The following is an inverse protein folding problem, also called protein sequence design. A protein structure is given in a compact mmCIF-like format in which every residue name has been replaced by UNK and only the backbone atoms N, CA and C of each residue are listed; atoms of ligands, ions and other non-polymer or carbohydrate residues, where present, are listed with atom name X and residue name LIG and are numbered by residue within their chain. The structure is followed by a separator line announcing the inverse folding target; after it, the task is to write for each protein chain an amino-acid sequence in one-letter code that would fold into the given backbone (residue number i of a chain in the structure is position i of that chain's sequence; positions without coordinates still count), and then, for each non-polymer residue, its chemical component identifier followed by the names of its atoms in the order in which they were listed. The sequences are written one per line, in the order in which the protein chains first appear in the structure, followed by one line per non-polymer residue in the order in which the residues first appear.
data_IF_055460080523
#
_entry.id   IF_055460080523
#
_cell.length_a   1.000
_cell.length_b   1.000
_cell.length_c   1.000
_cell.angle_alpha   90.00
_cell.angle_beta   90.00
_cell.angle_gamma   90.00
#
_symmetry.space_group_name_H-M   'P 1'
#
loop_
_entity.id
_entity.type
_entity.pdbx_description
1 polymer ?
#
# COMPACT_ATOMS: atom_id res chain seq x y z
N UNK A 1 24.05 17.27 4.07
CA UNK A 1 22.78 17.47 3.08
C UNK A 1 22.77 15.95 3.04
N UNK A 2 21.54 15.62 3.10
CA UNK A 2 21.10 14.24 3.35
C UNK A 2 20.13 13.45 1.85
N UNK A 3 20.62 12.08 1.86
CA UNK A 3 19.71 12.19 0.51
C UNK A 3 18.51 11.39 0.87
N UNK A 4 17.06 11.86 0.07
CA UNK A 4 16.11 11.32 0.53
C UNK A 4 15.88 9.89 0.52
N UNK A 5 14.79 8.92 1.53
CA UNK A 5 14.58 7.90 1.68
C UNK A 5 13.13 7.99 1.36
N UNK A 6 12.84 6.89 0.92
CA UNK A 6 11.31 6.31 1.28
C UNK A 6 10.80 4.90 1.26
N UNK A 7 10.29 4.69 2.75
CA UNK A 7 9.75 3.32 2.41
C UNK A 7 8.05 3.15 1.33
N UNK A 8 8.00 2.07 0.82
CA UNK A 8 6.96 1.83 0.65
C UNK A 8 6.00 1.06 0.63
N UNK A 9 5.17 1.14 1.29
CA UNK A 9 4.35 -0.38 1.84
C UNK A 9 2.99 -0.33 1.60
N UNK A 10 2.72 -2.29 1.00
CA UNK A 10 1.62 -2.77 0.16
C UNK A 10 0.85 -3.44 0.94
N UNK A 11 -0.12 -2.87 1.60
CA UNK A 11 -1.36 -3.78 2.34
C UNK A 11 -2.30 -4.12 1.50
N UNK A 12 -2.02 -5.46 1.25
CA UNK A 12 -2.92 -6.61 0.37
C UNK A 12 -4.41 -6.93 1.30
N UNK A 13 -5.26 -6.21 1.59
CA UNK A 13 -6.48 -6.26 2.09
C UNK A 13 -7.56 -7.09 1.43
N UNK A 14 -7.14 -7.46 0.24
CA UNK A 14 -7.94 -8.18 -0.25
C UNK A 14 -7.81 -9.83 -0.52
N UNK A 15 -8.45 -10.61 -1.08
CA UNK A 15 -8.33 -12.23 -0.78
C UNK A 15 -7.51 -12.70 -2.09
N UNK A 16 -7.14 -11.44 -2.90
CA UNK A 16 -6.76 -12.28 -4.15
C UNK A 16 -4.72 -11.64 -4.12
N UNK A 17 -4.37 -12.46 -4.62
CA UNK A 17 -3.06 -12.53 -4.90
C UNK A 17 -2.32 -11.09 -6.10
N UNK A 18 -1.26 -10.46 -5.66
CA UNK A 18 -0.54 -9.36 -6.67
C UNK A 18 0.48 -9.96 -6.76
N UNK A 19 0.42 -10.29 -8.56
CA UNK A 19 1.89 -10.36 -9.19
C UNK A 19 2.56 -9.01 -9.69
N UNK A 20 3.89 -9.13 -9.34
CA UNK A 20 4.56 -7.73 -9.64
C UNK A 20 4.72 -7.43 -11.28
N UNK A 21 4.35 -6.72 -12.01
CA UNK A 21 4.62 -6.39 -13.46
C UNK A 21 6.03 -5.67 -13.90
N UNK A 22 6.74 -6.26 -14.85
CA UNK A 22 6.41 -7.54 -15.81
C UNK A 22 6.97 -8.81 -14.90
N UNK A 23 7.95 -8.37 -13.99
CA UNK A 23 8.45 -9.88 -13.38
C UNK A 23 7.10 -10.07 -11.83
N UNK A 24 7.18 -11.93 -12.26
CA UNK A 24 5.92 -12.48 -11.26
C UNK A 24 6.55 -12.94 -10.16
N UNK A 25 7.80 -12.35 -10.06
CA UNK A 25 8.89 -13.63 -9.29
C UNK A 25 8.78 -12.85 -7.54
N UNK A 26 8.11 -11.89 -7.67
CA UNK A 26 7.98 -10.86 -6.53
C UNK A 26 6.12 -10.83 -6.30
N UNK A 27 5.82 -11.59 -5.48
CA UNK A 27 4.62 -11.73 -5.53
C UNK A 27 4.07 -11.27 -4.02
N UNK A 28 2.75 -10.55 -3.59
CA UNK A 28 1.68 -10.70 -1.88
C UNK A 28 0.87 -11.08 -2.46
N UNK A 29 0.59 -12.01 -1.02
CA UNK A 29 -0.48 -13.32 -1.02
C UNK A 29 -1.58 -11.88 -0.64
N UNK A 30 -3.08 -12.94 -0.72
CA UNK A 30 -4.02 -12.31 -0.26
C UNK A 30 -3.60 -12.18 1.42
N UNK A 31 -3.97 -11.09 1.71
CA UNK A 31 -4.10 -10.74 3.51
C UNK A 31 -2.74 -10.46 3.83
N UNK A 32 -1.39 -10.50 2.80
CA UNK A 32 0.17 -10.07 2.94
C UNK A 32 0.33 -8.78 2.82
N UNK A 33 1.62 -8.44 3.26
CA UNK A 33 2.23 -7.09 2.79
C UNK A 33 3.53 -7.23 2.17
N UNK A 34 3.68 -5.66 1.26
CA UNK A 34 5.17 -5.49 0.39
C UNK A 34 5.81 -4.54 0.66
N UNK A 35 7.25 -4.53 1.03
CA UNK A 35 7.69 -3.18 1.45
C UNK A 35 8.71 -2.97 0.25
N UNK A 36 8.93 -1.65 -0.17
CA UNK A 36 10.03 -1.54 -0.68
C UNK A 36 10.52 -0.52 -0.40
N UNK A 37 11.90 -0.67 -0.58
CA UNK A 37 12.95 0.99 -0.08
C UNK A 37 13.04 1.41 -1.30
N UNK A 38 12.62 2.77 -1.48
CA UNK A 38 13.27 3.69 -2.65
C UNK A 38 14.51 4.54 -2.03
N UNK A 39 15.44 5.24 -2.37
CA UNK A 39 16.58 5.95 -2.45
C UNK A 39 16.88 6.69 -3.26
N UNK A 40 17.09 8.47 -2.81
CA UNK A 40 17.58 9.34 -3.58
C UNK A 40 18.55 9.00 -5.13
N UNK A 41 18.81 9.34 -5.97
CA UNK A 41 20.13 8.87 -6.61
C UNK A 41 21.28 9.94 -6.34
N UNK A 42 21.51 10.70 -6.01
CA UNK A 42 22.01 11.65 -5.23
C UNK A 42 21.80 12.86 -4.29
N UNK A 43 22.56 13.12 -3.43
CA UNK A 43 22.29 14.36 -2.49
C UNK A 43 21.78 15.69 -3.46
N UNK A 44 20.56 15.60 -2.70
CA UNK A 44 19.49 16.92 -3.43
C UNK A 44 18.75 16.55 -3.98
N UNK A 45 18.45 15.20 -4.44
CA UNK A 45 17.28 14.72 -5.47
C UNK A 45 16.38 14.41 -4.50
N UNK A 46 15.23 14.25 -4.87
CA UNK A 46 13.73 13.73 -4.94
C UNK A 46 13.85 12.06 -4.74
N UNK A 47 12.87 11.27 -4.35
CA UNK A 47 12.46 9.96 -4.85
C UNK A 47 11.33 10.03 -5.07
N UNK A 48 11.09 9.49 -6.34
CA UNK A 48 10.04 9.47 -7.24
C UNK A 48 10.09 8.00 -8.19
N UNK A 49 8.78 7.42 -8.20
CA UNK A 49 8.86 6.13 -9.15
C UNK A 49 7.22 5.64 -8.85
N UNK A 50 6.95 4.24 -9.60
CA UNK A 50 5.82 3.80 -9.71
C UNK A 50 5.85 2.19 -9.36
N UNK A 51 5.26 1.26 -9.06
CA UNK A 51 4.91 -0.20 -9.36
C UNK A 51 3.65 -0.56 -9.99
N UNK A 52 3.68 -1.27 -10.32
CA UNK A 52 2.38 -1.81 -10.81
C UNK A 52 2.32 -3.30 -10.91
N UNK A 53 1.20 -4.24 -10.03
CA UNK A 53 0.85 -5.08 -9.83
C UNK A 53 -0.52 -5.83 -10.51
N UNK A 54 -0.47 -6.44 -11.05
CA UNK A 54 -1.42 -7.77 -11.64
C UNK A 54 -2.28 -8.01 -10.60
N UNK A 55 -3.67 -8.00 -10.46
CA UNK A 55 -4.53 -8.77 -9.62
C UNK A 55 -4.51 -10.33 -9.77
N UNK A 56 -4.11 -11.56 -9.58
CA UNK A 56 -4.43 -13.02 -9.71
C UNK A 56 -5.60 -13.28 -9.81
N UNK A 57 -6.11 -14.01 -10.90
CA UNK A 57 -7.41 -14.67 -10.96
C UNK A 57 -7.89 -14.16 -11.97
N UNK A 58 -7.75 -12.83 -12.20
CA UNK A 58 -8.36 -11.83 -13.19
C UNK A 58 -7.70 -11.58 -14.95
N UNK A 59 -8.21 -11.29 -15.29
CA UNK A 59 -8.10 -10.73 -17.01
C UNK A 59 -6.44 -10.36 -16.75
N UNK A 60 -5.43 -9.86 -17.91
CA UNK A 60 -4.25 -9.66 -17.55
C UNK A 60 -4.29 -7.67 -17.52
N UNK A 61 -5.79 -7.34 -17.68
CA UNK A 61 -5.78 -5.64 -18.27
C UNK A 61 -6.56 -5.01 -16.19
N UNK A 62 -6.83 -6.33 -15.18
CA UNK A 62 -6.80 -6.36 -13.94
C UNK A 62 -5.42 -5.57 -13.26
N UNK A 63 -4.97 -4.50 -13.01
CA UNK A 63 -3.74 -3.82 -12.35
C UNK A 63 -4.01 -2.79 -11.58
N UNK A 64 -2.92 -2.78 -10.75
CA UNK A 64 -3.07 -1.61 -9.85
C UNK A 64 -1.78 -1.28 -9.59
N UNK A 65 -1.49 0.29 -10.06
CA UNK A 65 -0.37 0.92 -10.33
C UNK A 65 -0.27 1.99 -9.16
N UNK A 66 0.86 1.30 -8.03
CA UNK A 66 0.79 2.66 -6.93
C UNK A 66 2.33 3.87 -7.46
N UNK A 67 1.91 5.15 -6.94
CA UNK A 67 2.79 6.25 -7.45
C UNK A 67 3.34 6.62 -6.02
N UNK A 68 4.32 7.62 -6.03
CA UNK A 68 4.56 8.29 -5.27
C UNK A 68 6.03 9.21 -5.57
N UNK A 69 5.30 10.24 -5.32
CA UNK A 69 6.85 11.89 -5.87
C UNK A 69 7.35 12.64 -4.38
N UNK A 70 8.58 12.58 -3.72
CA UNK A 70 8.98 12.50 -2.50
C UNK A 70 9.95 14.12 -3.31
N UNK A 71 9.53 15.14 -3.53
CA UNK A 71 10.91 16.16 -4.14
C UNK A 71 11.70 16.55 -3.06
N UNK A 72 12.80 16.78 -3.14
CA UNK A 72 13.93 16.93 -2.03
C UNK A 72 13.47 18.55 -1.61
N UNK A 73 12.59 19.58 -2.13
CA UNK A 73 11.69 20.32 -1.58
C UNK A 73 10.42 20.37 -2.01
N UNK A 74 9.18 20.52 -1.43
CA UNK A 74 8.04 20.55 -1.78
C UNK A 74 7.16 19.40 -1.06
N UNK A 75 5.92 19.39 -1.34
CA UNK A 75 4.85 18.31 -0.64
C UNK A 75 5.06 16.88 -1.32
N UNK A 76 5.24 15.97 -0.78
CA UNK A 76 5.25 14.59 -0.45
C UNK A 76 3.86 14.23 -1.95
N UNK A 77 3.67 13.87 -2.92
CA UNK A 77 2.42 13.13 -3.05
C UNK A 77 2.29 11.70 -3.90
N UNK A 78 1.54 11.15 -3.29
CA UNK A 78 1.33 9.62 -3.48
C UNK A 78 0.37 9.02 -4.19
N UNK A 79 0.14 9.01 -5.38
CA UNK A 79 -1.36 8.36 -6.12
C UNK A 79 -1.67 6.91 -6.39
N UNK A 80 -2.72 6.43 -6.71
CA UNK A 80 -2.97 5.10 -7.46
C UNK A 80 -3.58 4.79 -8.30
N UNK A 81 -3.35 4.05 -9.64
CA UNK A 81 -4.48 4.01 -11.20
C UNK A 81 -4.83 2.59 -10.22
N UNK A 82 -6.07 2.21 -10.73
CA UNK A 82 -6.64 1.12 -10.26
C UNK A 82 -7.32 0.85 -11.32
N UNK A 83 -7.19 -0.27 -12.53
CA UNK A 83 -8.09 -0.45 -13.45
C UNK A 83 -8.76 -1.83 -12.99
N UNK A 84 -8.63 -2.72 -12.21
CA UNK A 84 -9.45 -3.86 -11.48
C UNK A 84 -11.00 -3.03 -10.95
N UNK A 85 -11.90 -3.59 -11.65
CA UNK A 85 -13.18 -2.65 -10.79
C UNK A 85 -13.30 -3.65 -9.62
N UNK A 86 -14.01 -2.88 -9.01
CA UNK A 86 -14.36 -3.82 -7.07
C UNK A 86 -13.13 -3.85 -6.36
N UNK A 87 -12.22 -2.46 -6.64
CA UNK A 87 -10.83 -2.21 -6.00
C UNK A 87 -10.98 -1.08 -5.66
N UNK A 88 -10.08 -0.42 -4.71
CA UNK A 88 -9.76 0.59 -4.21
C UNK A 88 -8.15 0.63 -4.00
N UNK A 89 -7.63 2.02 -4.25
CA UNK A 89 -6.64 2.15 -2.91
C UNK A 89 -7.08 3.08 -1.81
N UNK A 90 -6.22 2.92 -0.96
CA UNK A 90 -6.67 3.81 0.50
C UNK A 90 -5.05 4.45 0.16
N UNK A 91 -4.50 5.76 0.62
CA UNK A 91 -3.29 5.94 0.57
C UNK A 91 -2.62 7.20 1.94
N UNK A 92 -1.70 6.34 2.64
CA UNK A 92 -0.95 7.27 3.78
C UNK A 92 -0.07 7.68 3.68
N UNK A 93 0.15 8.67 3.67
CA UNK A 93 1.78 9.55 3.07
C UNK A 93 2.22 10.11 4.50
N UNK A 94 3.52 9.81 4.87
CA UNK A 94 4.52 10.79 5.66
C UNK A 94 5.24 11.55 5.15
N UNK A 95 5.42 13.03 5.91
CA UNK A 95 6.17 14.49 5.27
C UNK A 95 7.70 13.89 5.18
N UNK A 96 8.35 14.59 4.67
CA UNK A 96 9.36 15.19 4.87
C UNK A 96 10.22 14.48 3.84
N UNK A 97 11.84 14.01 4.04
CA UNK A 97 12.84 13.52 3.38
C UNK A 97 13.33 12.33 3.64
N UNK A 98 12.25 11.67 4.90
CA UNK A 98 12.73 10.28 4.89
C UNK A 98 11.05 10.22 5.37
N UNK A 99 10.51 9.59 4.68
CA UNK A 99 9.13 9.31 4.20
C UNK A 99 8.65 7.98 4.65
N UNK A 100 7.54 7.65 5.19
CA UNK A 100 7.11 6.08 4.95
C UNK A 100 5.47 6.44 4.10
N UNK A 101 5.24 5.58 2.74
CA UNK A 101 3.79 5.79 2.46
C UNK A 101 3.35 4.54 2.25
N UNK A 102 2.21 4.25 2.62
CA UNK A 102 1.49 2.98 3.07
C UNK A 102 0.12 3.09 2.07
N UNK A 103 -0.15 2.13 1.02
CA UNK A 103 -1.25 1.84 0.03
C UNK A 103 -1.65 0.53 0.59
N UNK A 104 -3.46 0.87 0.88
CA UNK A 104 -4.03 -0.39 1.55
C UNK A 104 -4.72 -0.09 0.37
N UNK A 105 -4.97 -1.68 -0.51
CA UNK A 105 -5.86 -2.50 -1.42
C UNK A 105 -6.53 -3.24 -0.66
N UNK A 106 -7.88 -2.56 -1.15
CA UNK A 106 -8.82 -2.87 -0.45
C UNK A 106 -10.13 -3.28 -1.60
N UNK A 107 -10.82 -4.65 -1.25
CA UNK A 107 -12.45 -4.61 -1.89
C UNK A 107 -13.37 -3.02 -2.31
N UNK A 108 -13.90 -2.78 -2.65
CA UNK A 108 -15.33 -1.79 -3.08
C UNK A 108 -16.23 -2.50 -2.17
N UNK A 109 -16.40 -2.01 -1.01
CA UNK A 109 -17.64 -2.58 -0.41
C UNK A 109 -19.00 -2.11 -1.32
N UNK A 110 -19.40 -2.79 -2.38
CA UNK A 110 -20.69 -2.56 -2.74
C UNK A 110 -21.94 -3.34 -2.10
N UNK A 111 -22.47 -2.63 -1.13
CA UNK A 111 -23.54 -3.22 -0.37
C UNK A 111 -24.77 -4.20 -0.93
N UNK A 112 -24.68 -5.37 -1.16
CA UNK A 112 -25.47 -6.49 -1.39
C UNK A 112 -25.35 -7.75 -0.31
N UNK A 113 -25.84 -7.63 0.94
CA UNK A 113 -26.52 -8.32 1.75
C UNK A 113 -27.93 -8.79 1.37
N UNK A 114 -28.23 -9.32 0.67
CA UNK A 114 -29.52 -9.77 0.51
C UNK A 114 -29.40 -11.55 0.69
N UNK A 115 -29.32 -11.89 1.55
CA UNK A 115 -29.26 -13.32 2.71
C UNK A 115 -28.50 -13.61 3.52
N UNK A 116 -29.59 -13.78 4.66
CA UNK A 116 -29.58 -14.59 5.87
C UNK A 116 -28.69 -15.11 6.23
N UNK A 117 -27.59 -14.99 6.57
CA UNK A 117 -26.73 -15.87 7.11
C UNK A 117 -26.09 -14.19 8.21
N UNK A 118 -25.74 -14.77 9.26
CA UNK A 118 -25.00 -13.34 9.87
C UNK A 118 -23.61 -13.96 10.03
N UNK A 119 -22.63 -12.59 8.79
CA UNK A 119 -21.42 -12.77 9.34
C UNK A 119 -21.02 -11.97 10.26
N UNK A 120 -20.60 -12.06 11.39
CA UNK A 120 -20.10 -11.19 13.01
C UNK A 120 -18.99 -10.55 11.89
N UNK A 121 -19.25 -9.02 11.83
CA UNK A 121 -19.23 -7.96 11.39
C UNK A 121 -18.33 -7.60 13.25
N UNK A 122 -16.81 -7.57 13.44
CA UNK A 122 -16.31 -7.49 14.34
C UNK A 122 -16.26 -5.76 14.25
N UNK A 123 -17.02 -4.69 14.39
CA UNK A 123 -17.25 -3.49 14.99
C UNK A 123 -16.29 -3.43 16.50
N UNK A 124 -15.19 -3.74 16.39
CA UNK A 124 -14.26 -3.32 17.42
C UNK A 124 -13.41 -2.07 16.74
N UNK A 125 -12.95 -1.20 17.59
CA UNK A 125 -11.74 -0.55 17.02
C UNK A 125 -10.83 -1.45 17.37
N UNK A 126 -9.56 -1.08 16.22
CA UNK A 126 -8.52 -2.20 16.67
C UNK A 126 -7.57 -1.09 17.63
N UNK A 127 -8.06 -1.98 18.80
CA UNK A 127 -7.14 -1.35 19.71
C UNK A 127 -5.96 -1.89 19.16
N UNK A 128 -4.76 -0.63 18.93
CA UNK A 128 -3.41 -1.21 19.21
C UNK A 128 -2.69 -1.58 20.03
N UNK A 129 -2.24 -2.90 20.45
CA UNK A 129 -2.18 -3.01 22.18
C UNK A 129 -0.93 -1.89 21.90
N UNK A 130 -1.57 -1.71 23.49
CA UNK A 130 -0.09 -0.50 24.31
C UNK A 130 0.94 -1.65 24.44
N UNK A 131 2.20 -1.20 23.80
CA UNK A 131 3.38 -1.70 24.48
C UNK A 131 4.05 -1.94 25.96
N UNK A 132 3.54 -3.03 26.38
CA UNK A 132 4.08 -2.37 28.43
C UNK A 132 5.32 -1.29 28.39
N UNK A 133 4.99 -0.33 28.15
CA UNK A 133 6.28 0.18 28.75
C UNK A 133 7.01 -0.15 29.85
N UNK A 134 8.63 -0.91 29.42
CA UNK A 134 9.18 -1.49 30.53
C UNK A 134 9.73 -0.13 30.58
N UNK A 135 10.13 -0.01 31.80
CA UNK A 135 11.02 0.47 32.72
C UNK A 135 12.27 0.06 32.29
N UNK A 136 13.31 0.75 31.79
CA UNK A 136 14.50 0.18 31.51
C UNK A 136 15.24 0.45 32.82
N UNK A 137 15.77 -0.41 33.76
CA UNK A 137 16.78 -0.47 34.97
C UNK A 137 17.84 -0.19 34.37
#
# INVERSE_FOLDING_TARGET
MASGELLVVILNHTNDELDLEPDSLTQILAGESGMLRCKSSHVGAGVSGSVTYRVVGYEESYKVTFLWSVPYVGQNKFDSLCAAEGFAVRMLGGKGNQAVAVFVFEPVQNQRFEGNVGTAVIKGPVECAEAPLGRFH
#
